data_IF_880971654150
#
_entry.id   IF_880971654150
#
_cell.length_a   1.000
_cell.length_b   1.000
_cell.length_c   1.000
_cell.angle_alpha   90.00
_cell.angle_beta   90.00
_cell.angle_gamma   90.00
#
_symmetry.space_group_name_H-M   'P 1'
#
loop_
_entity.id
_entity.type
_entity.pdbx_description
1 polymer ?
#
# COMPACT_ATOMS: atom_id res chain seq x y z
N UNK A 1 -26.24 27.83 0.92
CA UNK A 1 -25.43 27.89 1.77
C UNK A 1 -24.49 26.59 2.08
N UNK A 2 -23.56 26.27 1.57
CA UNK A 2 -22.76 24.75 1.45
C UNK A 2 -22.33 25.22 2.66
N UNK A 3 -22.25 24.17 3.68
CA UNK A 3 -22.41 23.99 4.93
C UNK A 3 -20.53 23.38 5.19
N UNK A 4 -19.96 24.46 4.88
CA UNK A 4 -18.37 24.08 4.60
C UNK A 4 -17.89 23.44 6.14
N UNK A 5 -18.37 22.29 6.26
CA UNK A 5 -17.84 21.57 7.62
C UNK A 5 -16.26 22.16 7.25
N UNK A 6 -15.59 22.41 8.58
CA UNK A 6 -14.13 22.91 9.09
C UNK A 6 -13.51 21.95 9.09
N UNK A 7 -12.22 22.01 9.01
CA UNK A 7 -11.29 21.00 8.86
C UNK A 7 -10.47 21.30 10.40
N UNK A 8 -10.11 19.77 11.04
CA UNK A 8 -9.73 20.01 12.46
C UNK A 8 -8.44 19.96 12.44
N UNK A 9 -7.47 20.54 12.98
CA UNK A 9 -5.55 20.49 12.95
C UNK A 9 -6.15 19.81 14.70
N UNK A 10 -5.07 18.78 14.65
CA UNK A 10 -4.16 17.91 15.20
C UNK A 10 -2.61 18.02 15.12
N UNK A 11 -1.83 17.94 16.59
CA UNK A 11 -0.07 17.92 16.71
C UNK A 11 0.18 16.16 16.59
N UNK A 12 0.74 15.70 15.36
CA UNK A 12 1.29 14.62 15.55
C UNK A 12 2.22 13.91 16.84
N UNK A 13 1.69 12.92 17.25
CA UNK A 13 2.12 12.36 18.71
C UNK A 13 3.82 12.29 18.47
N UNK A 14 4.20 11.56 16.68
CA UNK A 14 5.56 11.07 16.83
C UNK A 14 6.84 11.90 16.19
N UNK A 15 6.06 13.19 15.40
CA UNK A 15 7.17 13.93 14.93
C UNK A 15 6.81 15.61 15.29
N UNK A 16 5.73 15.91 16.15
CA UNK A 16 5.34 17.54 16.60
C UNK A 16 4.06 18.20 15.44
N UNK A 17 4.50 17.91 14.07
CA UNK A 17 4.17 18.51 12.91
C UNK A 17 2.29 18.44 13.22
N UNK A 18 2.03 19.62 12.79
CA UNK A 18 0.67 19.80 12.12
C UNK A 18 -0.27 18.77 11.24
N UNK A 19 -1.09 18.31 11.61
CA UNK A 19 -1.97 17.65 10.55
C UNK A 19 -3.45 17.75 10.28
N UNK A 20 -3.88 18.14 9.12
CA UNK A 20 -5.84 18.84 9.41
C UNK A 20 -6.38 16.97 9.03
N UNK A 21 -7.67 17.04 10.19
CA UNK A 21 -8.44 15.78 9.57
C UNK A 21 -9.50 16.95 9.02
N UNK A 22 -9.74 16.18 7.68
CA UNK A 22 -10.68 17.08 6.66
C UNK A 22 -12.46 16.24 7.08
N UNK A 23 -13.52 17.56 7.06
CA UNK A 23 -14.41 16.62 7.60
C UNK A 23 -15.16 15.51 7.25
N UNK A 24 -14.40 15.04 5.77
CA UNK A 24 -14.97 13.72 4.70
C UNK A 24 -13.98 12.74 5.58
N UNK A 25 -13.04 12.77 6.14
CA UNK A 25 -12.22 11.35 6.95
C UNK A 25 -13.09 11.92 8.86
N UNK A 26 -13.41 13.13 8.89
CA UNK A 26 -14.30 12.69 10.40
C UNK A 26 -15.56 12.04 10.24
N UNK A 27 -16.23 12.18 8.81
CA UNK A 27 -17.15 11.49 8.66
C UNK A 27 -17.07 10.04 8.49
N UNK A 28 -15.98 9.47 7.87
CA UNK A 28 -15.72 8.73 7.59
C UNK A 28 -15.24 7.51 9.09
N UNK A 29 -14.61 8.25 10.00
CA UNK A 29 -14.07 7.70 11.07
C UNK A 29 -15.31 7.56 11.99
N UNK A 30 -16.00 8.62 12.09
CA UNK A 30 -17.82 8.39 12.94
C UNK A 30 -18.41 7.00 12.23
N UNK A 31 -18.39 7.30 10.73
CA UNK A 31 -19.55 6.00 10.02
C UNK A 31 -18.95 4.48 10.27
N UNK A 32 -17.66 4.60 10.66
CA UNK A 32 -16.89 3.20 10.66
C UNK A 32 -17.03 2.79 12.54
N UNK A 33 -16.87 3.69 13.15
CA UNK A 33 -16.75 3.66 14.74
C UNK A 33 -15.39 3.75 15.19
N UNK A 34 -14.28 4.33 14.21
CA UNK A 34 -13.04 4.06 14.57
C UNK A 34 -12.83 5.46 15.06
N UNK A 35 -11.42 5.27 15.95
CA UNK A 35 -11.07 6.55 16.21
C UNK A 35 -10.02 7.22 15.19
N UNK A 36 -10.00 8.76 15.90
CA UNK A 36 -9.35 9.61 14.78
C UNK A 36 -7.68 9.39 14.73
N UNK A 37 -7.01 9.83 13.87
CA UNK A 37 -5.71 8.88 13.82
C UNK A 37 -4.67 9.86 14.99
N UNK A 38 -3.70 9.52 16.00
CA UNK A 38 -3.07 10.29 16.49
C UNK A 38 -1.66 10.82 15.77
N UNK A 39 -1.27 10.54 14.84
CA UNK A 39 -0.32 10.69 14.10
C UNK A 39 -0.73 11.02 12.67
N UNK A 40 0.36 11.96 12.28
CA UNK A 40 0.01 12.16 11.16
C UNK A 40 0.33 11.41 9.86
N UNK A 41 -0.57 11.52 8.67
CA UNK A 41 -0.56 11.22 7.64
C UNK A 41 0.92 10.19 7.22
N UNK A 42 1.83 10.55 7.27
CA UNK A 42 3.09 10.62 6.73
C UNK A 42 4.05 9.75 7.79
N UNK A 43 3.49 10.49 9.47
CA UNK A 43 3.74 9.15 10.22
C UNK A 43 3.17 7.27 10.21
N UNK A 44 2.09 7.30 9.58
CA UNK A 44 1.34 6.50 9.82
C UNK A 44 1.81 6.01 8.77
N UNK A 45 2.22 6.32 7.50
CA UNK A 45 2.76 5.75 6.17
C UNK A 45 4.00 4.95 6.32
N UNK A 46 4.83 6.08 7.07
CA UNK A 46 6.20 5.28 7.64
C UNK A 46 5.97 3.74 8.25
N UNK A 47 5.44 4.07 9.20
CA UNK A 47 4.72 2.78 10.33
C UNK A 47 4.01 1.42 9.26
N UNK A 48 3.33 2.18 7.96
CA UNK A 48 2.74 1.17 7.54
C UNK A 48 4.01 0.25 6.68
N UNK A 49 4.76 1.42 5.98
CA UNK A 49 6.06 0.54 4.81
C UNK A 49 7.23 -0.18 6.04
N UNK A 50 7.59 -0.01 7.56
CA UNK A 50 8.56 -0.24 8.04
C UNK A 50 8.03 -1.67 8.71
N UNK A 51 6.58 -2.15 8.23
CA UNK A 51 6.08 -3.49 8.45
C UNK A 51 6.37 -4.47 7.30
N UNK A 52 6.61 -3.32 6.07
CA UNK A 52 6.71 -4.49 4.57
C UNK A 52 8.26 -5.27 5.10
N UNK A 53 8.17 -6.23 3.94
CA UNK A 53 9.33 -6.83 3.92
C UNK A 53 10.43 -6.32 3.01
N UNK A 54 11.40 -6.25 2.68
CA UNK A 54 12.15 -5.97 1.38
C UNK A 54 11.38 -6.87 0.35
N UNK A 55 11.83 -6.12 -1.07
CA UNK A 55 11.08 -6.97 -1.92
C UNK A 55 12.41 -7.03 -2.79
N UNK A 56 12.69 -8.23 -2.73
CA UNK A 56 13.86 -9.22 -3.62
C UNK A 56 13.27 -8.94 -5.29
N UNK A 57 14.12 -8.69 -6.36
CA UNK A 57 13.76 -9.04 -7.47
C UNK A 57 14.68 -10.67 -7.54
N UNK A 58 14.58 -11.65 -8.46
CA UNK A 58 14.80 -12.26 -8.87
C UNK A 58 15.24 -12.43 -10.57
N UNK A 59 16.06 -12.29 -11.55
CA UNK A 59 16.11 -12.78 -12.51
C UNK A 59 15.59 -14.11 -12.48
N UNK A 60 14.71 -14.74 -13.45
CA UNK A 60 14.41 -16.37 -13.68
C UNK A 60 13.38 -16.41 -15.05
N UNK A 61 13.48 -17.78 -15.35
CA UNK A 61 12.86 -17.61 -16.57
C UNK A 61 11.74 -18.09 -16.39
N UNK A 62 11.02 -17.64 -17.86
CA UNK A 62 9.73 -18.19 -17.41
C UNK A 62 9.39 -19.22 -17.78
N UNK A 63 8.30 -20.34 -16.75
CA UNK A 63 8.31 -21.69 -16.74
C UNK A 63 7.49 -22.42 -18.02
N UNK A 64 7.48 -21.25 -19.06
CA UNK A 64 6.63 -21.80 -19.83
C UNK A 64 7.65 -21.61 -21.56
N UNK A 65 7.54 -20.73 -21.66
CA UNK A 65 8.80 -19.92 -22.93
C UNK A 65 9.88 -20.13 -22.18
N UNK A 66 10.61 -20.03 -21.49
CA UNK A 66 11.97 -19.63 -21.33
C UNK A 66 12.60 -18.32 -21.16
N UNK A 67 11.64 -17.61 -21.53
CA UNK A 67 12.54 -16.19 -21.86
C UNK A 67 12.77 -15.76 -20.44
N UNK A 68 13.89 -14.77 -20.40
CA UNK A 68 14.01 -13.95 -19.20
C UNK A 68 13.10 -13.19 -18.67
N UNK A 69 12.70 -12.81 -16.96
CA UNK A 69 11.81 -12.42 -16.76
C UNK A 69 12.30 -11.53 -15.44
N UNK A 70 11.63 -10.89 -14.96
CA UNK A 70 11.70 -10.59 -13.57
C UNK A 70 10.68 -10.71 -12.64
N UNK A 71 11.35 -11.53 -11.03
CA UNK A 71 10.05 -12.00 -10.68
C UNK A 71 10.21 -11.32 -9.07
N UNK A 72 9.19 -11.18 -7.98
CA UNK A 72 9.42 -11.17 -6.57
C UNK A 72 9.67 -12.53 -6.04
N UNK A 73 9.83 -13.96 -7.02
CA UNK A 73 9.74 -15.30 -6.36
C UNK A 73 11.04 -15.63 -6.66
N UNK A 74 11.90 -16.51 -5.92
CA UNK A 74 13.16 -16.90 -6.21
C UNK A 74 13.17 -17.96 -7.04
N UNK A 75 14.08 -18.44 -7.64
CA UNK A 75 14.62 -19.82 -8.60
C UNK A 75 13.62 -20.77 -7.95
N UNK A 76 14.12 -20.93 -6.59
CA UNK A 76 13.69 -22.53 -5.95
C UNK A 76 12.07 -22.15 -5.30
N UNK A 77 11.15 -20.99 -5.96
CA UNK A 77 10.67 -21.27 -5.94
C UNK A 77 9.61 -22.22 -6.17
N UNK A 78 8.41 -22.90 -5.49
CA UNK A 78 7.45 -23.60 -5.83
C UNK A 78 6.45 -23.25 -6.41
N UNK A 79 6.44 -21.85 -7.08
CA UNK A 79 5.11 -21.78 -7.36
C UNK A 79 5.66 -21.22 -9.20
N UNK A 80 4.86 -21.87 -9.96
CA UNK A 80 5.34 -21.48 -11.36
C UNK A 80 4.58 -19.83 -11.86
N UNK A 81 5.79 -19.02 -12.54
CA UNK A 81 6.06 -18.36 -12.83
C UNK A 81 5.59 -17.89 -14.42
N UNK A 82 5.29 -17.31 -15.09
CA UNK A 82 4.96 -17.04 -16.73
C UNK A 82 5.21 -15.26 -16.93
N UNK A 83 6.26 -15.75 -17.73
CA UNK A 83 5.79 -14.31 -18.27
C UNK A 83 4.39 -13.46 -19.27
N UNK A 84 4.28 -12.60 -19.15
CA UNK A 84 3.24 -11.77 -19.54
C UNK A 84 2.37 -12.31 -20.90
N UNK A 85 3.11 -12.24 -21.78
CA UNK A 85 2.56 -13.43 -22.73
C UNK A 85 2.06 -14.56 -22.46
N UNK A 86 3.03 -15.49 -22.14
CA UNK A 86 2.15 -16.49 -21.19
C UNK A 86 1.44 -16.81 -20.40
N UNK A 87 1.03 -16.11 -19.30
CA UNK A 87 0.27 -15.33 -18.51
C UNK A 87 -1.49 -15.08 -19.28
N UNK A 88 -1.10 -14.71 -19.81
CA UNK A 88 -2.40 -14.30 -20.53
C UNK A 88 -2.86 -15.48 -21.54
N UNK A 89 -2.14 -16.27 -22.36
CA UNK A 89 -2.42 -17.64 -23.34
C UNK A 89 -2.94 -18.58 -22.07
N UNK A 90 -2.28 -18.47 -20.47
CA UNK A 90 -2.62 -19.60 -19.87
C UNK A 90 -4.39 -18.76 -19.29
N UNK A 91 -4.62 -17.63 -19.69
CA UNK A 91 -5.95 -17.32 -18.75
C UNK A 91 -7.25 -17.62 -19.39
N UNK A 92 -6.69 -17.65 -21.44
CA UNK A 92 -7.44 -17.51 -22.03
C UNK A 92 -7.98 -16.05 -23.14
#
# INVERSE_FOLDING_TARGET
MTNTAESTKQICKFCDKEFKIIPQEQKFYDRKKLPTPENCPKCRQKRRLSLRNERNLYKRKCDKCKKEVISTYKPDSEYTIYCQECYWEYLG
#
